data_IF_837220941574
#
_entry.id   IF_837220941574
#
_cell.length_a   1.000
_cell.length_b   1.000
_cell.length_c   1.000
_cell.angle_alpha   90.00
_cell.angle_beta   90.00
_cell.angle_gamma   90.00
#
_symmetry.space_group_name_H-M   'P 1'
#
loop_
_entity.id
_entity.type
_entity.pdbx_description
1 polymer ?
#
# COMPACT_ATOMS: atom_id res chain seq x y z
N UNK A 1 -16.83 6.46 5.58
CA UNK A 1 -16.26 5.57 6.00
C UNK A 1 -14.99 5.71 7.10
N UNK A 2 -14.56 5.27 7.88
CA UNK A 2 -13.81 4.84 8.54
C UNK A 2 -12.74 3.64 8.91
N UNK A 3 -11.37 4.25 8.57
CA UNK A 3 -10.50 3.06 8.55
C UNK A 3 -9.89 2.60 10.05
N UNK A 4 -9.70 1.79 10.54
CA UNK A 4 -9.49 1.68 12.02
C UNK A 4 -7.62 0.34 11.85
N UNK A 5 -7.85 -0.54 10.63
CA UNK A 5 -6.60 -1.38 10.96
C UNK A 5 -6.84 -1.75 8.81
N UNK A 6 -5.81 -1.54 8.71
CA UNK A 6 -5.19 -1.75 7.30
C UNK A 6 -3.85 -3.02 7.43
N UNK A 7 -4.75 -4.35 6.54
CA UNK A 7 -3.58 -5.26 6.44
C UNK A 7 -3.16 -5.35 5.02
N UNK A 8 -2.11 -5.66 4.96
CA UNK A 8 -1.11 -6.01 3.30
C UNK A 8 -0.44 -6.95 3.24
N UNK A 9 -0.76 -7.29 2.36
CA UNK A 9 0.20 -8.87 1.93
C UNK A 9 -0.28 -8.95 0.21
N UNK A 10 1.22 -9.51 0.02
CA UNK A 10 1.78 -9.63 -1.82
C UNK A 10 1.35 -8.12 -2.21
N UNK A 11 1.41 -7.22 -1.70
CA UNK A 11 0.83 -5.89 -2.49
C UNK A 11 2.48 -5.51 -2.58
N UNK A 12 2.87 -5.22 -3.84
CA UNK A 12 4.31 -4.33 -3.95
C UNK A 12 5.48 -5.10 -3.38
N UNK A 13 6.15 -3.65 -2.11
CA UNK A 13 6.69 -4.36 -1.17
C UNK A 13 6.52 -5.08 -0.05
N UNK A 14 4.94 -5.00 -0.27
CA UNK A 14 4.86 -6.19 0.68
C UNK A 14 4.37 -7.29 0.91
N UNK A 15 5.24 -8.33 0.77
CA UNK A 15 5.33 -9.67 0.70
C UNK A 15 4.76 -10.27 1.89
N UNK A 16 5.22 -10.27 2.96
CA UNK A 16 4.59 -10.96 4.03
C UNK A 16 3.54 -10.04 4.91
N UNK A 17 2.20 -10.87 5.33
CA UNK A 17 1.28 -9.78 5.63
C UNK A 17 2.14 -8.88 6.66
N UNK A 18 1.39 -7.41 6.73
CA UNK A 18 1.82 -6.43 7.29
C UNK A 18 0.46 -5.51 7.59
N UNK A 19 0.60 -5.02 9.20
CA UNK A 19 -0.80 -4.73 9.59
C UNK A 19 -0.38 -3.13 10.66
N UNK A 20 -1.34 -2.66 10.23
CA UNK A 20 -1.35 -0.82 10.44
C UNK A 20 -2.44 -0.85 11.15
N UNK A 21 -2.23 -0.19 12.24
CA UNK A 21 -3.37 0.21 13.13
C UNK A 21 -3.79 1.95 12.99
N UNK A 22 -5.01 2.44 12.46
CA UNK A 22 -4.84 3.88 12.25
C UNK A 22 -5.95 4.47 13.46
N UNK A 23 -5.41 4.90 14.13
CA UNK A 23 -5.95 5.78 15.20
C UNK A 23 -6.57 6.93 14.72
N UNK A 24 -7.06 7.63 16.22
CA UNK A 24 -8.22 9.02 15.90
C UNK A 24 -7.23 9.59 15.75
N UNK A 25 -7.39 11.16 14.67
CA UNK A 25 -6.84 11.98 14.46
C UNK A 25 -5.63 12.06 13.30
N UNK A 26 -4.56 12.49 13.65
CA UNK A 26 -3.28 12.45 12.81
C UNK A 26 -2.72 11.27 12.27
N UNK A 27 -2.69 10.19 12.03
CA UNK A 27 -1.67 9.45 12.16
C UNK A 27 -0.66 9.29 10.89
N UNK A 28 0.98 9.60 11.21
CA UNK A 28 1.99 10.21 10.55
C UNK A 28 2.66 8.56 10.18
N UNK A 29 3.18 8.94 8.65
CA UNK A 29 4.09 7.16 8.04
C UNK A 29 5.13 7.12 7.54
N UNK A 30 5.91 6.91 8.65
CA UNK A 30 7.65 7.26 8.58
C UNK A 30 8.64 6.50 8.52
N UNK A 31 9.72 6.54 8.23
CA UNK A 31 10.96 5.05 7.44
C UNK A 31 11.96 5.53 6.91
N UNK A 32 12.47 4.40 6.92
CA UNK A 32 13.93 4.99 5.15
C UNK A 32 13.32 4.78 4.49
N UNK A 33 13.91 5.33 3.12
CA UNK A 33 14.06 5.66 1.54
C UNK A 33 13.49 3.62 1.13
N UNK A 34 12.55 3.27 0.57
CA UNK A 34 12.44 1.90 -0.03
C UNK A 34 11.77 1.24 1.03
N UNK A 35 11.38 1.64 2.16
CA UNK A 35 10.60 0.62 2.87
C UNK A 35 9.26 0.56 2.98
N UNK A 36 8.99 1.31 1.67
CA UNK A 36 7.14 0.55 1.40
C UNK A 36 6.40 1.73 2.04
N UNK A 37 6.79 2.96 2.52
CA UNK A 37 5.65 4.30 2.56
C UNK A 37 4.51 4.46 2.03
N UNK A 38 5.21 5.21 0.54
CA UNK A 38 4.22 5.12 -0.46
C UNK A 38 3.29 4.16 -1.15
N UNK A 39 3.84 2.95 -1.40
CA UNK A 39 3.23 1.19 -1.78
C UNK A 39 1.74 1.34 -0.49
N UNK A 40 2.22 1.72 0.71
CA UNK A 40 1.04 1.46 1.97
C UNK A 40 0.20 2.32 1.51
N UNK A 41 0.21 4.24 1.34
CA UNK A 41 -0.57 4.73 0.38
C UNK A 41 -1.12 4.30 -0.53
N UNK A 42 -0.42 3.69 -1.66
CA UNK A 42 -1.60 3.37 -3.16
C UNK A 42 -2.40 2.34 -2.68
N UNK A 43 -1.95 1.10 -1.56
CA UNK A 43 -2.99 -0.11 -1.14
C UNK A 43 -4.01 0.72 -0.93
N UNK A 44 -4.23 1.90 0.21
CA UNK A 44 -5.37 1.90 0.71
C UNK A 44 -5.66 3.28 -0.59
N UNK A 45 -5.33 3.75 -1.68
CA UNK A 45 -6.16 3.82 -2.88
C UNK A 45 -6.83 2.94 -3.09
N UNK A 46 -5.89 2.13 -3.82
CA UNK A 46 -6.25 0.93 -4.56
C UNK A 46 -7.69 0.44 -3.96
N UNK A 47 -7.72 0.13 -2.68
CA UNK A 47 -8.85 -0.40 -1.69
C UNK A 47 -10.62 0.51 -1.79
N UNK A 48 -9.78 2.20 -2.13
CA UNK A 48 -11.02 2.97 -2.33
C UNK A 48 -11.65 3.00 -3.77
N UNK A 49 -10.23 1.98 -4.58
CA UNK A 49 -11.24 1.68 -6.05
C UNK A 49 -10.37 3.12 -6.85
N UNK A 50 -9.77 3.16 -6.42
CA UNK A 50 -8.35 3.84 -7.35
C UNK A 50 -8.06 2.42 -8.37
N UNK A 51 -8.26 2.83 -9.99
CA UNK A 51 -8.43 1.96 -10.89
C UNK A 51 -7.22 1.88 -12.15
N UNK A 52 -6.69 3.15 -11.82
CA UNK A 52 -5.36 3.76 -12.57
C UNK A 52 -4.36 3.64 -12.19
N UNK A 53 -3.64 2.20 -12.93
CA UNK A 53 -2.47 1.76 -12.79
C UNK A 53 -1.76 2.81 -12.81
N UNK A 54 -1.66 4.05 -13.35
CA UNK A 54 -0.49 5.43 -13.33
C UNK A 54 -0.29 5.80 -12.29
N UNK A 55 -1.52 6.13 -11.56
CA UNK A 55 -1.78 6.53 -10.30
C UNK A 55 -1.48 6.16 -8.90
N UNK A 56 -1.01 4.63 -9.33
CA UNK A 56 -0.57 4.25 -8.47
C UNK A 56 1.19 3.56 -8.83
N UNK A 57 1.70 4.48 -9.74
CA UNK A 57 2.91 4.22 -10.31
C UNK A 57 3.25 2.60 -10.28
N UNK A 58 2.13 2.32 -11.37
CA UNK A 58 2.77 0.71 -11.85
C UNK A 58 2.72 0.99 -13.51
N UNK A 59 3.29 -0.04 -14.33
CA UNK A 59 3.32 -0.02 -15.47
C UNK A 59 2.25 -0.62 -16.36
N UNK A 60 1.47 -1.61 -15.53
CA UNK A 60 0.76 -2.50 -15.64
C UNK A 60 -0.33 -3.13 -14.10
N UNK A 61 -1.54 -3.34 -14.60
CA UNK A 61 -2.48 -3.83 -12.95
C UNK A 61 -2.04 -4.81 -12.45
N UNK A 62 -0.77 -5.68 -13.45
CA UNK A 62 -0.55 -6.74 -12.35
C UNK A 62 0.75 -6.29 -11.69
N UNK A 63 1.54 -5.38 -11.81
CA UNK A 63 2.28 -4.38 -11.20
C UNK A 63 2.03 -4.21 -9.30
N UNK A 64 0.68 -4.24 -9.32
CA UNK A 64 0.83 -3.94 -7.99
C UNK A 64 0.69 -5.02 -6.94
N UNK A 65 0.54 -6.33 -7.76
CA UNK A 65 0.63 -7.86 -7.11
C UNK A 65 2.03 -8.15 -6.91
N UNK A 66 2.74 -8.31 -6.12
CA UNK A 66 3.93 -8.67 -6.08
C UNK A 66 4.36 -9.65 -6.37
N UNK A 67 5.34 -9.77 -7.47
CA UNK A 67 5.67 -10.91 -8.42
C UNK A 67 7.20 -11.13 -8.37
N UNK A 68 7.83 -11.38 -7.31
CA UNK A 68 9.06 -11.74 -6.77
C UNK A 68 9.85 -10.84 -7.31
N UNK A 69 11.48 -10.45 -6.44
CA UNK A 69 12.50 -10.17 -6.98
C UNK A 69 13.08 -10.61 -7.93
N UNK A 70 13.34 -10.06 -9.40
CA UNK A 70 14.53 -10.66 -10.52
C UNK A 70 16.00 -10.56 -9.91
#
# INVERSE_FOLDING_TARGET
MKFNRLRVVGFKSFVEPSEFVIERGLTGIVGPNGCGKSNLVEALRWVMGENSYKNMRASGMDDVIFSGSG
#
